data_IF_620180587618
#
_entry.id   IF_620180587618
#
_cell.length_a   1.000
_cell.length_b   1.000
_cell.length_c   1.000
_cell.angle_alpha   90.00
_cell.angle_beta   90.00
_cell.angle_gamma   90.00
#
_symmetry.space_group_name_H-M   'P 1'
#
loop_
_entity.id
_entity.type
_entity.pdbx_description
1 polymer ?
#
# COMPACT_ATOMS: atom_id res chain seq x y z
N UNK A 1 -11.69 -33.37 7.94
CA UNK A 1 -12.62 -32.74 6.81
C UNK A 1 -11.89 -32.23 5.66
N UNK A 2 -12.75 -32.28 4.50
CA UNK A 2 -11.57 -31.59 3.58
C UNK A 2 -11.40 -30.63 4.01
N UNK A 3 -9.98 -30.04 3.12
CA UNK A 3 -9.56 -28.52 3.97
C UNK A 3 -10.35 -27.78 2.37
N UNK A 4 -10.57 -28.52 1.15
CA UNK A 4 -11.35 -27.61 0.34
C UNK A 4 -12.63 -27.13 0.74
N UNK A 5 -13.66 -28.26 1.40
CA UNK A 5 -14.94 -28.28 2.38
C UNK A 5 -14.68 -27.62 3.46
N UNK A 6 -13.65 -26.99 4.24
CA UNK A 6 -13.89 -26.59 5.63
C UNK A 6 -13.21 -24.60 4.71
N UNK A 7 -12.00 -24.68 4.02
CA UNK A 7 -11.93 -23.34 2.95
C UNK A 7 -13.51 -22.40 2.74
N UNK A 8 -14.32 -23.13 1.71
CA UNK A 8 -15.86 -23.25 1.60
C UNK A 8 -16.39 -22.76 2.43
N UNK A 9 -16.54 -23.21 3.80
CA UNK A 9 -17.32 -22.85 5.13
C UNK A 9 -16.32 -21.81 5.96
N UNK A 10 -15.60 -21.60 6.10
CA UNK A 10 -15.17 -20.17 6.48
C UNK A 10 -15.46 -19.34 5.29
N UNK A 11 -15.23 -18.89 4.36
CA UNK A 11 -15.90 -18.26 3.19
C UNK A 11 -17.30 -18.08 3.63
N UNK A 12 -18.16 -19.03 3.17
CA UNK A 12 -19.86 -18.85 3.10
C UNK A 12 -19.75 -18.11 4.14
N UNK A 13 -19.60 -18.89 5.47
CA UNK A 13 -19.74 -18.52 6.90
C UNK A 13 -19.72 -16.97 7.62
N UNK A 14 -18.46 -16.34 6.79
CA UNK A 14 -18.08 -15.37 7.09
C UNK A 14 -19.01 -14.21 6.25
N UNK A 15 -18.76 -14.47 5.32
CA UNK A 15 -19.90 -13.70 4.67
C UNK A 15 -21.53 -13.27 4.97
N UNK A 16 -21.79 -14.82 5.55
CA UNK A 16 -23.56 -14.25 6.17
C UNK A 16 -23.27 -13.68 7.73
N UNK A 17 -22.14 -13.67 8.62
CA UNK A 17 -21.68 -13.30 9.87
C UNK A 17 -21.80 -11.70 8.82
N UNK A 18 -21.30 -11.51 7.93
CA UNK A 18 -20.45 -9.68 7.96
C UNK A 18 -22.72 -9.42 7.31
N UNK A 19 -23.30 -9.81 6.51
CA UNK A 19 -24.38 -9.62 6.39
C UNK A 19 -25.71 -9.40 7.50
N UNK A 20 -25.29 -9.99 8.43
CA UNK A 20 -25.47 -10.36 10.01
C UNK A 20 -25.22 -8.88 10.56
N UNK A 21 -24.23 -8.34 10.40
CA UNK A 21 -23.22 -7.03 11.45
C UNK A 21 -22.29 -7.73 12.56
N UNK A 22 -22.48 -8.76 12.21
CA UNK A 22 -21.39 -9.98 12.69
C UNK A 22 -19.83 -9.61 12.69
N UNK A 23 -19.84 -8.26 12.61
CA UNK A 23 -18.54 -7.82 11.76
C UNK A 23 -16.60 -8.87 12.44
N UNK A 24 -16.65 -9.25 13.80
CA UNK A 24 -15.73 -9.55 14.74
C UNK A 24 -15.86 -10.91 14.24
N UNK A 25 -17.08 -11.74 13.89
CA UNK A 25 -16.89 -13.32 13.62
C UNK A 25 -16.99 -13.09 12.32
N UNK A 26 -17.02 -12.44 11.49
CA UNK A 26 -16.69 -12.23 9.96
C UNK A 26 -15.09 -12.66 9.75
N UNK A 27 -14.51 -11.13 10.27
CA UNK A 27 -13.18 -10.83 10.65
C UNK A 27 -12.31 -12.34 11.17
N UNK A 28 -12.77 -12.67 12.00
CA UNK A 28 -11.97 -14.25 12.24
C UNK A 28 -12.18 -14.91 11.44
N UNK A 29 -13.35 -15.62 10.70
CA UNK A 29 -13.49 -16.40 9.92
C UNK A 29 -12.35 -16.04 8.03
N UNK A 30 -12.67 -14.30 7.89
CA UNK A 30 -11.76 -14.37 6.82
C UNK A 30 -10.30 -14.87 7.56
N UNK A 31 -9.79 -14.53 8.77
CA UNK A 31 -8.45 -15.04 9.02
C UNK A 31 -7.93 -16.31 8.94
N UNK A 32 -8.94 -17.15 9.75
CA UNK A 32 -8.83 -18.66 9.02
C UNK A 32 -9.05 -19.08 8.22
N UNK A 33 -9.74 -18.77 7.03
CA UNK A 33 -9.31 -18.89 5.63
C UNK A 33 -8.24 -18.73 4.79
N UNK A 34 -7.88 -17.45 5.17
CA UNK A 34 -6.52 -17.20 4.97
C UNK A 34 -5.10 -17.87 5.27
N UNK A 35 -5.07 -18.22 6.98
CA UNK A 35 -4.28 -19.34 7.03
C UNK A 35 -4.44 -20.66 6.30
N UNK A 36 -5.29 -21.38 6.13
CA UNK A 36 -5.83 -22.31 5.91
C UNK A 36 -5.29 -22.48 4.16
N UNK A 37 -5.55 -21.74 3.68
CA UNK A 37 -5.51 -21.15 2.26
C UNK A 37 -3.35 -21.07 2.76
N UNK A 38 -3.38 -20.43 3.25
CA UNK A 38 -1.25 -20.66 2.88
C UNK A 38 -0.63 -21.59 3.55
N UNK A 39 -1.23 -22.39 4.47
CA UNK A 39 -1.13 -23.56 4.71
C UNK A 39 -1.02 -24.82 3.36
N UNK A 40 -1.67 -24.70 2.55
CA UNK A 40 -2.07 -24.98 1.13
C UNK A 40 -1.79 -24.33 0.03
N UNK A 41 -0.62 -23.33 0.48
CA UNK A 41 -0.15 -22.75 -0.71
C UNK A 41 -0.72 -22.08 -1.76
N UNK A 42 -1.92 -21.78 -1.38
CA UNK A 42 -2.74 -21.16 -2.08
C UNK A 42 -2.71 -19.50 -2.16
N UNK A 43 -1.46 -19.05 -2.21
CA UNK A 43 -1.14 -17.61 -2.00
C UNK A 43 -2.45 -16.81 -2.48
N UNK A 44 -2.50 -16.56 -3.86
CA UNK A 44 -3.99 -16.10 -4.39
C UNK A 44 -5.02 -15.94 -3.40
N UNK A 45 -5.39 -17.12 -3.20
CA UNK A 45 -6.87 -16.93 -1.99
C UNK A 45 -6.35 -17.05 -0.32
N UNK A 46 -5.02 -16.78 0.07
CA UNK A 46 -4.24 -16.14 1.29
C UNK A 46 -4.51 -14.58 1.41
N UNK A 47 -4.11 -13.79 0.21
CA UNK A 47 -4.26 -12.57 0.09
C UNK A 47 -5.99 -12.04 0.00
N UNK A 48 -6.69 -12.96 -0.66
CA UNK A 48 -8.65 -12.67 -0.96
C UNK A 48 -8.83 -12.82 0.63
N UNK A 49 -8.40 -13.76 1.92
CA UNK A 49 -9.00 -14.08 2.92
C UNK A 49 -8.07 -12.42 3.97
N UNK A 50 -6.96 -12.21 4.00
CA UNK A 50 -6.80 -11.01 4.41
C UNK A 50 -7.14 -9.41 4.01
N UNK A 51 -7.30 -9.40 2.42
CA UNK A 51 -8.08 -8.26 1.46
C UNK A 51 -9.33 -8.41 2.24
N UNK A 52 -10.30 -9.38 2.92
CA UNK A 52 -11.22 -9.18 3.47
C UNK A 52 -11.77 -8.99 4.51
N UNK A 53 -10.43 -9.29 5.44
CA UNK A 53 -10.71 -8.67 6.84
C UNK A 53 -10.40 -7.09 7.05
N UNK A 54 -9.31 -7.10 6.19
CA UNK A 54 -8.74 -5.89 6.12
C UNK A 54 -10.38 -4.99 5.71
N UNK A 55 -11.11 -4.88 4.77
CA UNK A 55 -12.04 -4.13 4.61
C UNK A 55 -12.45 -4.18 5.28
N UNK A 56 -12.82 -5.11 5.72
CA UNK A 56 -14.77 -5.79 6.75
C UNK A 56 -14.30 -4.14 8.19
N UNK A 57 -12.35 -4.94 8.54
CA UNK A 57 -11.61 -3.47 9.67
C UNK A 57 -11.70 -2.13 9.50
N UNK A 58 -11.70 -1.86 7.88
CA UNK A 58 -11.94 -0.76 7.39
C UNK A 58 -13.18 0.39 7.38
N UNK A 59 -13.86 -1.03 7.14
CA UNK A 59 -15.80 -0.23 7.46
C UNK A 59 -15.72 0.12 9.04
N UNK A 60 -15.28 -0.86 9.69
CA UNK A 60 -15.98 -0.73 11.45
C UNK A 60 -14.88 0.30 11.72
N UNK A 61 -13.57 0.88 11.05
CA UNK A 61 -13.19 2.02 11.28
C UNK A 61 -11.61 1.78 12.43
N UNK A 62 -11.66 0.16 12.44
CA UNK A 62 -10.33 -0.76 12.84
C UNK A 62 -9.10 -0.27 12.18
N UNK A 63 -8.74 0.63 11.57
CA UNK A 63 -7.71 0.88 10.85
C UNK A 63 -6.42 0.88 11.11
N UNK A 64 -5.83 0.45 12.15
CA UNK A 64 -4.74 -0.51 12.39
C UNK A 64 -4.76 -1.45 11.59
N UNK A 65 -5.89 -2.42 12.53
CA UNK A 65 -5.57 -3.84 11.84
C UNK A 65 -6.40 -3.67 10.40
N UNK A 66 -6.77 -3.26 9.43
CA UNK A 66 -7.08 -3.34 8.30
C UNK A 66 -6.00 -2.86 7.32
N UNK A 67 -4.63 -2.27 8.33
CA UNK A 67 -3.50 -1.83 7.82
C UNK A 67 -2.73 -2.75 7.73
N UNK A 68 -2.34 -3.59 9.16
CA UNK A 68 -1.49 -5.14 9.51
C UNK A 68 -2.49 -6.17 8.15
N UNK A 69 -3.36 -6.05 7.99
CA UNK A 69 -4.34 -6.80 7.11
C UNK A 69 -4.06 -7.20 5.71
N UNK A 70 -3.79 -5.58 4.72
CA UNK A 70 -3.70 -5.11 3.76
C UNK A 70 -1.58 -5.48 3.57
N UNK A 71 -1.15 -5.49 4.67
CA UNK A 71 0.62 -5.50 4.74
C UNK A 71 0.47 -7.37 4.67
N UNK A 72 -0.10 -7.90 5.39
CA UNK A 72 -0.12 -9.50 4.79
C UNK A 72 -0.58 -9.99 4.09
N UNK A 73 -1.53 -9.09 3.46
CA UNK A 73 -1.60 -9.48 1.92
C UNK A 73 -0.46 -9.19 0.84
N UNK A 74 0.39 -8.54 1.12
CA UNK A 74 1.23 -7.41 0.33
C UNK A 74 2.62 -8.61 0.04
N UNK A 75 2.51 -8.76 1.49
CA UNK A 75 3.62 -10.24 1.48
C UNK A 75 3.26 -11.22 0.71
N UNK A 76 2.60 -11.75 0.68
CA UNK A 76 1.87 -13.16 -0.34
C UNK A 76 2.05 -12.82 -1.49
N UNK A 77 1.75 -11.34 -2.14
CA UNK A 77 1.61 -10.59 -3.67
C UNK A 77 3.28 -10.83 -3.73
N UNK A 78 3.95 -9.98 -3.20
CA UNK A 78 5.67 -10.28 -3.41
C UNK A 78 5.80 -11.85 -3.36
N UNK A 79 5.86 -12.73 -2.21
CA UNK A 79 6.65 -14.14 -2.60
C UNK A 79 5.57 -15.17 -3.69
N UNK A 80 4.35 -14.46 -4.59
CA UNK A 80 4.37 -14.88 -5.72
C UNK A 80 4.72 -14.28 -7.23
N UNK A 81 5.02 -12.61 -7.25
CA UNK A 81 5.90 -12.08 -7.76
C UNK A 81 4.59 -11.63 -8.74
N UNK A 82 3.46 -10.87 -7.77
CA UNK A 82 2.23 -10.09 -8.10
C UNK A 82 2.53 -8.66 -7.84
N UNK A 83 3.58 -7.88 -8.19
CA UNK A 83 3.70 -6.72 -8.35
C UNK A 83 2.75 -5.41 -8.43
N UNK A 84 2.10 -6.02 -9.16
CA UNK A 84 1.05 -5.24 -9.32
C UNK A 84 -0.42 -4.89 -7.72
N UNK A 85 -0.93 -6.11 -7.36
CA UNK A 85 -0.81 -6.52 -5.96
C UNK A 85 -0.46 -6.17 -4.67
N UNK A 86 1.18 -6.08 -5.35
CA UNK A 86 1.73 -5.99 -3.76
C UNK A 86 1.96 -4.16 -3.59
N UNK A 87 1.51 -3.59 -5.42
CA UNK A 87 1.95 -2.22 -4.85
C UNK A 87 0.67 -1.65 -4.48
N UNK A 88 -0.65 -2.99 -4.82
CA UNK A 88 -2.09 -2.05 -4.47
C UNK A 88 -2.54 -2.17 -2.99
N UNK A 89 -2.34 -3.31 -2.39
CA UNK A 89 -2.31 -3.44 -0.89
C UNK A 89 -1.28 -2.84 0.15
N UNK A 90 0.02 -2.30 -0.37
CA UNK A 90 0.73 -1.57 0.58
C UNK A 90 -0.11 -0.34 0.74
N UNK A 91 -0.20 0.62 -0.90
CA UNK A 91 -1.33 1.62 -1.13
C UNK A 91 -2.30 1.50 -0.32
N UNK A 92 -3.28 1.06 -0.02
CA UNK A 92 -3.80 0.36 0.77
C UNK A 92 -3.86 0.89 2.45
N UNK A 93 -2.58 0.16 2.69
CA UNK A 93 -1.91 -0.22 4.00
C UNK A 93 -1.64 1.30 4.31
N UNK A 94 -1.28 2.34 3.82
CA UNK A 94 -0.57 3.37 3.79
C UNK A 94 -2.24 4.36 4.22
N UNK A 95 -2.91 3.85 3.48
CA UNK A 95 -4.48 4.92 3.52
C UNK A 95 -4.67 4.78 4.99
N UNK A 96 -4.96 3.29 5.13
CA UNK A 96 -5.34 3.06 6.87
C UNK A 96 -4.63 3.25 7.82
N UNK A 97 -2.98 3.51 7.83
CA UNK A 97 -1.77 3.89 8.64
C UNK A 97 -2.73 5.58 8.87
N UNK A 98 -2.50 6.37 8.04
CA UNK A 98 -2.85 7.65 7.71
C UNK A 98 -4.41 7.87 8.49
N UNK A 99 -5.40 7.03 8.12
CA UNK A 99 -6.91 7.08 8.62
C UNK A 99 -6.36 6.93 10.03
N UNK A 100 -5.94 6.17 11.09
CA UNK A 100 -5.36 5.76 12.20
C UNK A 100 -4.64 6.66 12.79
N UNK A 101 -4.02 7.81 12.19
CA UNK A 101 -3.06 8.78 12.64
C UNK A 101 -1.47 8.14 12.68
N UNK A 102 -1.28 7.23 11.77
CA UNK A 102 0.31 6.48 12.48
C UNK A 102 1.15 6.92 11.20
N UNK A 103 0.85 8.09 11.29
CA UNK A 103 2.05 8.56 10.34
C UNK A 103 3.53 8.47 9.91
N UNK A 104 4.12 7.76 11.17
CA UNK A 104 4.84 7.28 10.81
C UNK A 104 5.30 6.31 10.19
N UNK A 105 4.40 5.30 10.45
CA UNK A 105 4.39 4.01 9.43
C UNK A 105 3.79 4.18 8.38
N UNK A 106 2.83 4.87 8.29
CA UNK A 106 2.32 5.25 6.53
C UNK A 106 3.58 6.03 5.85
N UNK A 107 4.08 6.81 5.86
CA UNK A 107 5.71 7.04 5.68
C UNK A 107 6.28 6.21 5.24
N UNK A 108 7.07 5.56 6.21
CA UNK A 108 7.85 4.43 5.96
C UNK A 108 7.05 3.18 5.02
N UNK A 109 6.14 3.36 4.50
CA UNK A 109 5.47 2.39 3.56
C UNK A 109 5.35 3.22 2.27
N UNK A 110 5.08 4.64 2.33
CA UNK A 110 5.39 5.18 1.42
C UNK A 110 6.73 5.40 0.53
N UNK A 111 7.54 5.46 1.73
CA UNK A 111 8.99 5.06 0.92
C UNK A 111 9.57 3.72 0.49
N UNK A 112 8.69 2.86 0.78
CA UNK A 112 9.00 1.40 0.81
C UNK A 112 8.34 0.89 -0.58
N UNK A 113 7.02 1.98 -1.22
CA UNK A 113 7.03 1.74 -2.58
C UNK A 113 7.96 2.53 -3.66
N UNK A 114 8.20 3.86 -2.43
CA UNK A 114 9.08 4.88 -3.75
C UNK A 114 10.74 3.68 -4.20
N UNK A 115 10.88 3.17 -3.20
CA UNK A 115 12.38 2.05 -3.40
C UNK A 115 11.90 0.94 -4.57
N UNK A 116 10.70 0.74 -3.96
CA UNK A 116 10.25 -0.84 -4.67
C UNK A 116 10.24 0.26 -6.39
N UNK A 117 9.43 0.63 -6.82
CA UNK A 117 9.25 0.93 -7.96
C UNK A 117 11.07 1.70 -8.68
N UNK A 118 11.43 2.32 -7.66
CA UNK A 118 13.03 3.11 -8.34
C UNK A 118 13.70 1.76 -8.57
N UNK A 119 13.66 0.99 -7.96
CA UNK A 119 14.72 -0.34 -7.99
C UNK A 119 14.11 -1.15 -9.06
N UNK A 120 13.13 -0.27 -9.71
CA UNK A 120 12.49 -1.11 -11.61
C UNK A 120 12.81 0.09 -12.21
N UNK A 121 13.54 0.88 -12.07
CA UNK A 121 13.46 1.95 -12.31
C UNK A 121 12.08 2.94 -13.26
N UNK A 122 11.05 2.68 -12.66
CA UNK A 122 9.86 2.95 -12.62
C UNK A 122 10.00 4.62 -11.31
N UNK A 123 10.44 5.84 -12.03
CA UNK A 123 11.15 6.83 -11.80
C UNK A 123 9.94 7.84 -11.46
N UNK A 124 8.21 7.73 -11.99
CA UNK A 124 7.61 8.23 -11.81
C UNK A 124 7.02 7.60 -10.77
N UNK A 125 6.54 6.76 -10.89
CA UNK A 125 5.91 6.41 -9.26
C UNK A 125 6.68 6.11 -8.07
N UNK A 126 7.51 6.05 -8.42
CA UNK A 126 8.54 6.09 -7.21
C UNK A 126 9.14 7.58 -6.55
N UNK A 127 8.92 8.15 -7.43
CA UNK A 127 8.85 9.82 -6.94
C UNK A 127 7.23 10.51 -6.39
N UNK A 128 6.23 10.03 -7.21
CA UNK A 128 5.34 9.79 -6.59
C UNK A 128 4.79 9.61 -5.16
N UNK A 129 5.45 8.49 -4.85
CA UNK A 129 5.07 7.22 -3.20
C UNK A 129 6.34 8.60 -2.00
N UNK A 130 7.54 9.05 -2.86
CA UNK A 130 7.95 9.86 -1.70
C UNK A 130 7.75 10.98 -1.54
N UNK A 131 6.36 11.42 -2.73
CA UNK A 131 5.98 12.58 -2.92
C UNK A 131 5.12 12.66 -1.47
N UNK A 132 4.32 11.78 -1.21
CA UNK A 132 3.47 11.01 -0.40
C UNK A 132 3.99 11.11 1.23
N UNK A 133 5.16 10.00 1.11
CA UNK A 133 5.71 10.60 2.20
C UNK A 133 6.43 11.61 2.68
N UNK A 134 6.36 12.77 2.52
CA UNK A 134 6.57 14.08 2.46
C UNK A 134 5.12 14.45 2.96
N UNK A 135 4.18 14.79 2.05
CA UNK A 135 2.82 14.84 2.56
C UNK A 135 2.32 14.57 3.64
N UNK A 136 2.70 13.10 3.82
CA UNK A 136 2.15 12.70 5.62
C UNK A 136 3.37 13.06 6.87
N UNK A 137 4.97 13.64 6.18
CA UNK A 137 5.31 14.28 7.34
C UNK A 137 4.77 15.50 7.77
N UNK A 138 4.38 16.02 6.47
CA UNK A 138 4.13 17.32 6.64
C UNK A 138 2.82 17.50 7.56
N UNK A 139 2.27 16.18 7.73
CA UNK A 139 0.84 16.59 7.91
C UNK A 139 1.03 15.39 9.72
N UNK A 140 1.72 15.56 9.71
CA UNK A 140 2.73 14.99 11.49
C UNK A 140 3.62 16.02 11.88
N UNK A 141 3.90 17.36 11.10
CA UNK A 141 4.38 18.64 11.71
C UNK A 141 5.72 18.42 11.36
N UNK A 142 6.57 17.19 10.59
CA UNK A 142 7.51 17.19 10.70
C UNK A 142 8.14 18.27 9.76
N UNK A 143 9.99 18.71 9.84
CA UNK A 143 10.05 19.23 8.64
C UNK A 143 10.76 19.23 7.93
N UNK A 144 9.66 18.98 6.59
CA UNK A 144 10.26 18.46 5.60
C UNK A 144 11.15 19.49 4.16
N UNK A 145 12.19 20.50 4.70
CA UNK A 145 13.10 20.77 4.17
C UNK A 145 14.26 20.64 3.67
N UNK A 146 14.88 19.71 4.02
CA UNK A 146 15.81 18.99 3.96
C UNK A 146 15.34 17.22 3.14
N UNK A 147 14.16 17.54 3.34
CA UNK A 147 13.60 15.75 2.74
C UNK A 147 13.91 15.90 0.72
N UNK A 148 14.70 15.41 0.48
CA UNK A 148 15.48 15.64 -0.90
C UNK A 148 15.07 14.09 -1.95
N UNK A 149 14.61 13.19 -1.03
CA UNK A 149 14.48 12.11 -1.94
C UNK A 149 13.19 12.21 -3.06
N UNK A 150 12.04 13.02 -2.82
CA UNK A 150 10.93 13.42 -4.01
C UNK A 150 11.67 13.52 -5.22
N UNK A 151 12.95 15.48 -4.75
CA UNK A 151 13.47 15.64 -5.75
C UNK A 151 14.66 14.88 -6.75
N UNK A 152 15.39 14.21 -6.00
CA UNK A 152 16.27 12.93 -6.68
C UNK A 152 15.69 12.31 -7.38
N UNK A 153 14.05 11.59 -7.28
CA UNK A 153 13.32 10.58 -7.87
C UNK A 153 12.80 11.47 -8.79
N UNK A 154 12.49 12.81 -9.06
CA UNK A 154 12.09 13.18 -10.61
C UNK A 154 13.27 13.68 -11.18
N UNK A 155 14.58 14.25 -10.94
CA UNK A 155 15.33 14.20 -11.62
C UNK A 155 15.86 12.83 -12.16
N UNK A 156 15.91 11.35 -12.06
CA UNK A 156 15.98 10.58 -12.31
C UNK A 156 14.94 10.44 -13.54
N UNK A 157 13.72 10.48 -13.15
CA UNK A 157 12.77 10.67 -13.87
C UNK A 157 12.91 11.35 -15.51
N UNK A 158 12.90 12.71 -15.21
CA UNK A 158 13.54 13.47 -16.06
C UNK A 158 14.75 13.16 -17.07
N UNK A 159 15.88 13.02 -16.68
CA UNK A 159 17.06 12.24 -17.17
C UNK A 159 16.52 10.57 -18.08
N UNK A 160 15.68 10.23 -18.17
CA UNK A 160 14.92 8.72 -18.42
C UNK A 160 14.27 9.63 -19.63
N UNK A 161 13.63 10.58 -19.68
CA UNK A 161 12.40 10.46 -20.44
C UNK A 161 13.45 11.66 -21.58
N UNK A 162 14.23 12.29 -21.02
CA UNK A 162 15.04 13.43 -21.69
C UNK A 162 15.61 12.39 -22.88
N UNK A 163 16.61 11.24 -22.04
CA UNK A 163 17.46 10.29 -23.11
C UNK A 163 16.26 9.34 -23.69
N UNK A 164 14.77 9.06 -23.50
CA UNK A 164 14.02 8.86 -24.98
C UNK A 164 13.70 9.55 -25.87
N UNK A 165 13.91 10.90 -25.82
CA UNK A 165 13.57 12.30 -26.68
C UNK A 165 11.70 12.52 -26.16
N UNK A 166 11.57 12.36 -25.64
CA UNK A 166 9.89 12.29 -24.82
C UNK A 166 10.29 13.77 -24.03
N UNK A 167 10.67 14.88 -24.43
CA UNK A 167 11.07 16.30 -23.76
C UNK A 167 9.83 16.57 -22.91
N UNK A 168 8.58 16.41 -23.36
CA UNK A 168 7.37 17.13 -22.58
C UNK A 168 7.10 16.09 -21.54
N UNK A 169 7.52 14.45 -21.44
CA UNK A 169 7.65 13.94 -19.67
C UNK A 169 8.53 14.51 -18.99
N UNK A 170 9.66 14.40 -19.50
CA UNK A 170 10.74 14.98 -18.65
C UNK A 170 10.91 16.77 -18.38
N UNK A 171 9.82 17.28 -19.37
CA UNK A 171 10.10 18.75 -18.86
C UNK A 171 8.46 19.00 -18.01
N UNK A 172 7.80 18.05 -17.70
CA UNK A 172 6.58 17.71 -16.44
C UNK A 172 7.23 17.20 -15.21
N UNK A 173 8.43 16.26 -15.06
CA UNK A 173 9.37 16.46 -14.10
C UNK A 173 9.76 17.14 -13.20
N UNK A 174 9.97 18.23 -14.07
CA UNK A 174 11.29 19.34 -13.59
C UNK A 174 10.22 20.14 -12.97
N UNK A 175 8.69 20.49 -13.70
CA UNK A 175 7.71 21.23 -12.91
C UNK A 175 7.32 20.69 -11.78
N UNK A 176 7.00 19.26 -11.61
CA UNK A 176 7.01 18.66 -10.25
C UNK A 176 8.31 18.81 -9.14
N UNK A 177 9.35 18.79 -9.27
CA UNK A 177 10.44 19.77 -8.53
C UNK A 177 10.29 20.94 -8.36
N UNK A 178 10.06 21.57 -9.01
CA UNK A 178 9.65 23.47 -8.68
C UNK A 178 8.47 22.93 -7.40
N UNK A 179 7.30 22.30 -8.04
CA UNK A 179 6.07 22.32 -7.07
C UNK A 179 6.53 21.76 -5.92
N UNK A 180 7.33 20.82 -5.79
CA UNK A 180 7.22 19.99 -4.09
C UNK A 180 8.23 21.20 -3.71
N UNK A 181 9.69 21.71 -4.35
CA UNK A 181 10.41 22.90 -3.78
C UNK A 181 9.40 23.81 -3.30
N UNK A 182 8.38 24.57 -3.56
CA UNK A 182 7.30 25.74 -3.08
C UNK A 182 6.74 24.61 -1.88
N UNK A 183 6.47 23.91 -1.62
CA UNK A 183 5.98 23.06 -0.56
C UNK A 183 7.42 23.19 0.86
N UNK A 184 8.24 22.62 0.51
CA UNK A 184 9.26 22.83 1.42
C UNK A 184 9.80 24.22 2.06
N UNK A 185 9.31 25.36 0.92
CA UNK A 185 9.89 26.20 1.43
C UNK A 185 8.16 26.93 2.41
N UNK A 186 7.29 26.24 2.22
CA UNK A 186 6.09 26.76 3.18
C UNK A 186 6.02 26.25 4.93
N UNK A 187 6.72 25.46 4.47
CA UNK A 187 6.67 24.64 6.03
C UNK A 187 7.93 25.54 7.29
#
# INVERSE_FOLDING_TARGET
>A
MDAYLEARSYEREAREEEKKGSYETAIALWRSYAELKERKGSYFLCMYGHFNAARICDNVQRWKEAAESFEAASTFAERIGERSLWAFFMSLACQMHEKAGDYDACKDRYETIGDFFLAMNNFFEAADAYEHAAEVMSLAGEDISDYEVPVDAWRKNYEYWKEQGELDDAEWSLKRIDAYRTIQNKV
#
